data_IF_497209805970
#
_entry.id   IF_497209805970
#
_cell.length_a   1.000
_cell.length_b   1.000
_cell.length_c   1.000
_cell.angle_alpha   90.00
_cell.angle_beta   90.00
_cell.angle_gamma   90.00
#
_symmetry.space_group_name_H-M   'P 1'
#
loop_
_entity.id
_entity.type
_entity.pdbx_description
1 polymer ?
#
# COMPACT_ATOMS: atom_id res chain seq x y z
N UNK A 1 9.17 3.78 32.16
CA UNK A 1 10.04 3.85 31.26
C UNK A 1 10.16 3.79 30.34
N UNK A 2 9.56 3.68 28.99
CA UNK A 2 9.68 3.49 27.89
C UNK A 2 10.85 3.83 27.11
N UNK A 3 12.16 3.11 26.43
CA UNK A 3 13.01 3.44 26.13
C UNK A 3 12.42 4.03 24.96
N UNK A 4 12.35 5.37 24.12
CA UNK A 4 12.70 5.64 23.05
C UNK A 4 13.62 5.32 22.43
N UNK A 5 13.65 4.08 21.16
CA UNK A 5 14.61 3.95 20.53
C UNK A 5 14.89 4.80 19.34
N UNK A 6 15.50 5.95 19.59
CA UNK A 6 15.59 7.22 18.12
C UNK A 6 17.05 7.13 17.50
N UNK A 7 16.96 5.51 17.14
CA UNK A 7 17.97 5.12 16.28
C UNK A 7 17.62 5.47 14.86
N UNK A 8 18.33 5.72 13.49
CA UNK A 8 17.63 5.73 12.12
C UNK A 8 16.98 4.46 11.74
N UNK A 9 15.75 4.84 11.27
CA UNK A 9 15.17 3.38 10.69
C UNK A 9 16.13 1.68 10.08
N UNK A 10 16.08 0.90 10.66
CA UNK A 10 16.64 -0.44 9.47
C UNK A 10 16.70 -0.08 8.09
N UNK A 11 17.84 -0.31 7.95
CA UNK A 11 17.48 -0.66 6.14
C UNK A 11 17.71 -1.89 5.60
N UNK A 12 16.95 -1.93 4.45
CA UNK A 12 16.30 -3.01 3.64
C UNK A 12 17.62 -4.00 2.87
N UNK A 13 17.73 -5.19 3.59
CA UNK A 13 18.38 -6.46 3.81
C UNK A 13 19.25 -6.44 4.56
N UNK A 14 18.78 -6.05 5.82
CA UNK A 14 19.47 -5.78 7.29
C UNK A 14 18.95 -7.32 8.15
N UNK A 15 19.45 -7.87 9.23
CA UNK A 15 19.00 -8.16 10.32
C UNK A 15 17.36 -7.11 10.83
N UNK A 16 17.95 -6.19 11.35
CA UNK A 16 17.10 -5.37 12.02
C UNK A 16 15.58 -4.99 11.17
N UNK A 17 15.94 -5.17 9.69
CA UNK A 17 14.62 -4.78 8.59
C UNK A 17 14.38 -6.02 8.43
N UNK A 18 14.69 -7.72 8.79
CA UNK A 18 13.65 -8.50 8.67
C UNK A 18 13.19 -8.87 9.67
N UNK A 19 13.59 -8.29 10.80
CA UNK A 19 13.12 -8.67 12.55
C UNK A 19 11.86 -7.28 12.07
N UNK A 20 11.96 -6.18 11.71
CA UNK A 20 10.78 -5.26 11.61
C UNK A 20 9.80 -5.57 10.66
N UNK A 21 10.26 -6.13 9.49
CA UNK A 21 9.30 -6.90 8.67
C UNK A 21 8.44 -8.34 9.14
N UNK A 22 9.36 -8.86 9.66
CA UNK A 22 8.32 -10.06 10.65
C UNK A 22 7.28 -9.40 11.58
N UNK A 23 7.67 -8.52 12.35
CA UNK A 23 6.97 -8.11 13.47
C UNK A 23 5.46 -7.60 12.59
N UNK A 24 5.99 -6.71 11.85
CA UNK A 24 4.68 -6.15 11.08
C UNK A 24 3.55 -7.25 10.62
N UNK A 25 4.52 -8.30 9.98
CA UNK A 25 3.71 -9.36 9.21
C UNK A 25 2.64 -10.34 10.05
N UNK A 26 3.28 -10.44 11.23
CA UNK A 26 3.03 -10.77 12.95
C UNK A 26 1.88 -10.29 13.26
N UNK A 27 2.16 -8.71 13.10
CA UNK A 27 0.56 -7.95 13.61
C UNK A 27 -1.05 -8.02 12.43
N UNK A 28 -0.43 -8.08 11.45
CA UNK A 28 -1.22 -8.29 10.52
C UNK A 28 -1.76 -9.92 10.24
N UNK A 29 -1.30 -10.61 10.42
CA UNK A 29 -1.62 -11.99 10.91
C UNK A 29 -2.31 -12.16 12.10
N UNK A 30 -2.16 -11.25 12.98
CA UNK A 30 -3.04 -11.38 14.36
C UNK A 30 -4.74 -10.60 14.14
N UNK A 31 -4.38 -9.06 13.31
CA UNK A 31 -4.91 -8.91 12.77
C UNK A 31 -6.39 -9.66 11.74
N UNK A 32 -6.12 -10.38 10.92
CA UNK A 32 -7.12 -11.27 9.77
C UNK A 32 -7.82 -10.84 9.48
N UNK A 33 -8.84 -11.52 10.06
CA UNK A 33 -10.03 -11.13 8.80
C UNK A 33 -10.56 -9.96 9.98
N UNK A 34 -10.71 -9.32 10.68
CA UNK A 34 -11.10 -8.31 11.25
C UNK A 34 -10.55 -7.28 10.92
N UNK A 35 -9.29 -7.47 10.11
CA UNK A 35 -9.44 -6.30 9.23
C UNK A 35 -10.56 -5.52 8.53
N UNK A 36 -10.91 -6.38 7.44
CA UNK A 36 -12.28 -5.74 6.58
C UNK A 36 -13.32 -5.33 7.27
N UNK A 37 -13.47 -5.70 8.94
CA UNK A 37 -14.69 -5.23 9.29
C UNK A 37 -14.49 -3.76 10.30
N UNK A 38 -12.66 -3.85 10.23
CA UNK A 38 -12.39 -2.89 11.47
C UNK A 38 -12.40 -1.22 10.12
N UNK A 39 -12.64 -1.89 8.87
CA UNK A 39 -12.39 -0.98 7.76
C UNK A 39 -13.55 -0.98 6.90
N UNK A 40 -14.92 -0.21 7.62
CA UNK A 40 -15.89 -0.40 6.71
C UNK A 40 -16.33 0.24 5.35
N UNK A 41 -15.30 1.71 5.90
CA UNK A 41 -15.58 3.11 4.86
C UNK A 41 -14.02 2.84 3.92
N UNK A 42 -14.76 1.68 2.49
CA UNK A 42 -13.54 1.48 1.44
C UNK A 42 -14.00 2.11 0.01
N UNK A 43 -15.29 3.47 0.75
CA UNK A 43 -15.62 4.36 -0.63
C UNK A 43 -14.44 4.77 -1.53
N UNK A 44 -13.54 5.61 -1.01
CA UNK A 44 -12.49 6.07 -1.57
C UNK A 44 -12.04 5.07 -2.47
N UNK A 45 -10.79 4.05 -1.76
CA UNK A 45 -10.48 3.01 -2.28
C UNK A 45 -11.12 2.19 -3.50
N UNK A 46 -12.48 1.90 -3.33
CA UNK A 46 -13.09 1.86 -4.42
C UNK A 46 -13.67 2.47 -5.70
N UNK A 47 -13.67 4.20 -5.13
CA UNK A 47 -13.45 4.82 -6.31
C UNK A 47 -12.40 4.84 -7.39
N UNK A 48 -11.25 4.90 -6.26
CA UNK A 48 -9.70 4.98 -7.57
C UNK A 48 -9.78 4.02 -8.19
N UNK A 49 -10.41 2.25 -7.85
CA UNK A 49 -9.48 1.63 -8.26
C UNK A 49 -10.69 1.52 -9.40
N UNK A 50 -11.78 1.59 -9.36
CA UNK A 50 -12.31 2.04 -10.73
C UNK A 50 -12.50 2.92 -11.37
N UNK A 51 -11.48 3.94 -11.08
CA UNK A 51 -11.01 4.84 -12.02
C UNK A 51 -9.79 4.70 -12.75
N UNK A 52 -9.06 3.85 -11.74
CA UNK A 52 -7.34 2.87 -12.71
C UNK A 52 -8.19 2.15 -13.61
N UNK A 53 -9.65 1.38 -13.46
CA UNK A 53 -10.09 0.23 -14.56
C UNK A 53 -10.29 0.79 -16.04
N UNK A 54 -10.43 2.12 -15.68
CA UNK A 54 -11.10 3.10 -17.06
C UNK A 54 -10.20 3.30 -17.88
N UNK A 55 -8.91 3.58 -16.81
CA UNK A 55 -7.70 3.77 -17.43
C UNK A 55 -7.04 2.74 -18.32
N UNK A 56 -7.39 1.50 -17.78
CA UNK A 56 -6.21 0.23 -18.07
C UNK A 56 -7.15 -0.66 -19.19
N UNK A 57 -6.08 -0.88 -20.94
CA UNK A 57 -6.39 -1.94 -21.35
C UNK A 57 -7.14 -3.26 -20.75
N UNK A 58 -8.01 -3.75 -21.86
CA UNK A 58 -8.73 -5.69 -21.21
C UNK A 58 -7.03 -6.49 -21.06
N UNK A 59 -7.08 -7.25 -19.80
CA UNK A 59 -6.01 -7.62 -19.53
C UNK A 59 -4.98 -7.20 -18.93
N UNK A 60 -4.81 -6.11 -19.07
CA UNK A 60 -3.40 -5.22 -18.41
C UNK A 60 -3.09 -6.12 -17.20
N UNK A 61 -2.12 -6.36 -16.74
CA UNK A 61 -1.07 -6.41 -15.86
C UNK A 61 -0.71 -5.77 -14.53
N UNK A 62 -1.36 -5.81 -13.21
CA UNK A 62 -1.14 -5.12 -12.04
C UNK A 62 -1.01 -5.86 -11.11
N UNK A 63 -0.62 -5.03 -10.23
CA UNK A 63 0.81 -5.18 -9.02
C UNK A 63 -0.25 -4.60 -8.03
N UNK A 64 -0.45 -5.50 -7.16
CA UNK A 64 -1.50 -4.68 -5.72
C UNK A 64 -0.27 -4.87 -4.29
N UNK A 65 0.69 -4.23 -4.40
CA UNK A 65 1.35 -4.02 -2.95
C UNK A 65 0.62 -3.59 -1.86
N UNK A 66 0.53 -4.97 -0.80
CA UNK A 66 0.16 -4.93 0.48
C UNK A 66 -1.30 -5.13 0.16
N UNK A 67 -1.68 -6.21 -0.53
CA UNK A 67 -3.02 -6.85 -1.03
C UNK A 67 -3.93 -7.22 0.10
N UNK A 68 -3.36 -7.24 1.03
CA UNK A 68 -4.66 -7.67 2.14
C UNK A 68 -4.87 -9.35 1.68
N UNK A 69 -5.93 -8.98 2.55
CA UNK A 69 -7.53 -9.72 1.35
C UNK A 69 -8.10 -9.69 0.78
N UNK A 70 -7.22 -9.14 -0.25
CA UNK A 70 -7.36 -9.00 -1.75
C UNK A 70 -8.91 -7.88 -1.79
N UNK A 71 -9.27 -7.81 -0.56
CA UNK A 71 -10.66 -7.09 -0.51
C UNK A 71 -10.18 -5.40 -0.43
N UNK A 72 -11.24 -4.46 -1.25
CA UNK A 72 -11.52 -4.76 -2.44
C UNK A 72 -11.14 -4.89 -3.36
N UNK A 73 -10.27 -4.12 -3.75
CA UNK A 73 -8.78 -3.87 -4.99
C UNK A 73 -8.93 -4.94 -5.78
N UNK A 74 -8.29 -6.02 -5.43
CA UNK A 74 -7.89 -7.58 -6.40
C UNK A 74 -9.16 -7.80 -6.79
N UNK A 75 -9.81 -7.81 -6.48
CA UNK A 75 -11.42 -8.55 -6.75
C UNK A 75 -11.73 -7.52 -7.69
N UNK A 76 -12.10 -6.45 -7.23
CA UNK A 76 -12.57 -5.15 -8.60
C UNK A 76 -11.73 -5.41 -9.85
N UNK A 77 -10.13 -5.73 -9.65
CA UNK A 77 -9.19 -5.03 -11.10
C UNK A 77 -9.53 -7.02 -11.53
N UNK A 78 -9.69 -7.89 -11.04
CA UNK A 78 -9.54 -9.18 -11.41
C UNK A 78 -11.57 -9.26 -12.35
N UNK A 79 -12.64 -8.75 -11.66
CA UNK A 79 -14.04 -8.74 -12.00
C UNK A 79 -13.50 -7.82 -13.56
N UNK A 80 -13.11 -6.61 -13.53
CA UNK A 80 -12.80 -5.45 -14.42
C UNK A 80 -12.45 -6.42 -16.12
N UNK A 81 -11.94 -7.67 -15.73
CA UNK A 81 -10.67 -8.73 -16.84
C UNK A 81 -9.16 -8.23 -16.36
N UNK A 82 -8.15 -7.47 -15.15
CA UNK A 82 -7.02 -7.49 -15.19
C UNK A 82 -6.57 -8.80 -14.44
N UNK A 83 -5.19 -8.95 -15.17
CA UNK A 83 -4.46 -10.44 -14.60
C UNK A 83 -3.31 -9.51 -13.07
N UNK A 84 -4.57 -9.71 -11.64
CA UNK A 84 -3.60 -9.38 -10.81
C UNK A 84 -2.55 -10.28 -10.05
N UNK A 85 -1.11 -9.68 -9.57
CA UNK A 85 -0.90 -9.91 -8.96
C UNK A 85 -0.68 -9.75 -7.72
N UNK A 86 -1.08 -9.73 -6.43
CA UNK A 86 -0.78 -9.01 -4.91
C UNK A 86 0.66 -9.80 -4.27
N UNK A 87 1.79 -9.03 -3.52
CA UNK A 87 2.36 -8.75 -2.50
C UNK A 87 1.92 -8.72 -1.75
N UNK A 88 2.01 -9.62 -0.62
CA UNK A 88 1.91 -9.48 0.98
C UNK A 88 2.88 -10.00 1.62
N UNK A 89 3.18 -9.07 3.17
CA UNK A 89 3.92 -9.77 3.97
C UNK A 89 3.56 -10.88 4.87
N UNK A 90 2.16 -10.78 5.38
CA UNK A 90 1.23 -11.49 6.24
C UNK A 90 0.84 -12.91 5.16
N UNK A 91 1.56 -13.93 6.09
CA UNK A 91 0.86 -15.17 5.29
C UNK A 91 -0.43 -15.47 5.56
N UNK A 92 -1.17 -14.95 6.69
CA UNK A 92 -2.76 -15.44 6.88
C UNK A 92 -3.33 -14.14 6.01
N UNK A 93 -3.06 -13.09 5.89
CA UNK A 93 -4.01 -12.40 5.07
C UNK A 93 -3.75 -12.88 3.36
N UNK A 94 -2.67 -13.52 2.96
CA UNK A 94 -2.95 -14.47 2.15
C UNK A 94 -3.51 -15.70 1.77
N UNK A 95 -3.66 -16.25 2.76
CA UNK A 95 -4.92 -17.08 2.73
C UNK A 95 -6.12 -16.68 2.63
N UNK A 96 -6.37 -15.59 3.47
CA UNK A 96 -7.82 -14.68 3.14
C UNK A 96 -7.87 -14.47 1.55
N UNK A 97 -6.76 -13.53 0.96
CA UNK A 97 -6.98 -13.32 -0.27
C UNK A 97 -7.07 -14.44 -1.23
N UNK A 98 -5.97 -15.64 -1.42
CA UNK A 98 -6.63 -16.74 -1.94
C UNK A 98 -8.00 -17.49 -2.02
N UNK A 99 -8.77 -17.08 -0.70
CA UNK A 99 -9.77 -17.30 -0.58
C UNK A 99 -10.94 -16.48 -0.98
N UNK A 100 -10.60 -15.33 -1.45
CA UNK A 100 -11.72 -14.00 -1.61
C UNK A 100 -11.61 -13.69 -3.16
N UNK A 101 -10.63 -14.51 -3.53
CA UNK A 101 -9.81 -13.99 -4.81
C UNK A 101 -9.40 -15.28 -5.45
N UNK A 102 -9.85 -16.03 -5.78
CA UNK A 102 -8.68 -17.05 -6.07
C UNK A 102 -8.27 -16.84 -8.05
N UNK A 103 -8.56 -16.01 -8.78
CA UNK A 103 -8.44 -15.81 -9.94
C UNK A 103 -7.46 -14.73 -9.68
N UNK A 104 -6.99 -14.37 -8.71
CA UNK A 104 -5.61 -13.64 -8.49
C UNK A 104 -4.54 -14.53 -8.05
N UNK A 105 -3.17 -14.12 -8.34
CA UNK A 105 -2.07 -14.76 -7.88
C UNK A 105 -1.53 -13.76 -6.49
N UNK A 106 -1.55 -14.56 -5.37
CA UNK A 106 -1.14 -13.74 -4.48
C UNK A 106 0.29 -14.41 -3.81
N UNK A 107 1.30 -13.75 -3.64
CA UNK A 107 2.66 -14.24 -2.99
C UNK A 107 3.49 -13.50 -1.63
N UNK A 108 4.05 -13.97 -1.14
CA UNK A 108 4.53 -13.57 0.18
C UNK A 108 5.57 -12.88 -0.41
N UNK A 109 5.94 -11.58 -0.08
CA UNK A 109 6.94 -10.41 -0.72
C UNK A 109 6.74 -9.60 0.16
N UNK A 110 7.95 -8.51 0.81
CA UNK A 110 8.04 -7.46 0.74
C UNK A 110 7.84 -6.60 -0.32
N UNK A 111 7.34 -4.75 -0.04
CA UNK A 111 7.54 -4.00 -1.04
C UNK A 111 8.86 -3.78 -1.40
N UNK A 112 10.12 -3.86 -0.26
CA UNK A 112 11.45 -3.96 -0.60
C UNK A 112 11.99 -4.82 -1.57
N UNK A 113 11.45 -5.96 -2.17
CA UNK A 113 11.70 -6.86 -2.57
C UNK A 113 11.86 -6.71 -3.75
N UNK A 114 10.82 -5.88 -4.61
CA UNK A 114 10.50 -5.55 -5.79
C UNK A 114 12.01 -5.62 -6.64
N UNK A 115 11.61 -6.21 -7.59
CA UNK A 115 13.02 -6.58 -8.84
C UNK A 115 12.70 -5.50 -9.84
N UNK A 116 14.19 -4.59 -9.60
CA UNK A 116 14.01 -3.17 -10.54
C UNK A 116 13.73 -2.99 -12.00
N UNK A 117 14.04 -4.44 -12.26
CA UNK A 117 14.44 -5.00 -13.51
C UNK A 117 13.63 -5.85 -14.57
N UNK A 118 12.41 -6.10 -13.55
CA UNK A 118 11.37 -6.52 -13.84
C UNK A 118 9.92 -5.63 -14.75
N UNK A 119 10.11 -5.19 -15.60
CA UNK A 119 9.26 -4.00 -16.60
C UNK A 119 8.23 -4.80 -16.48
N UNK A 120 7.01 -4.77 -16.14
CA UNK A 120 5.99 -5.90 -16.25
C UNK A 120 4.65 -5.33 -16.43
N UNK A 121 4.32 -4.02 -15.24
CA UNK A 121 2.87 -3.71 -14.77
C UNK A 121 2.64 -2.76 -16.07
N UNK A 122 1.26 -2.72 -16.00
CA UNK A 122 0.36 -1.55 -16.60
C UNK A 122 0.30 -0.72 -15.31
N UNK A 123 -0.13 -1.15 -14.55
CA UNK A 123 -0.49 -0.87 -13.25
C UNK A 123 0.12 -1.08 -11.89
N UNK A 124 0.78 -0.31 -11.02
CA UNK A 124 0.95 -0.49 -9.53
C UNK A 124 -0.56 0.02 -8.48
N UNK A 125 -0.58 -0.94 -7.96
CA UNK A 125 -1.58 -0.02 -6.49
C UNK A 125 -0.99 0.11 -5.31
N UNK A 126 -0.91 0.52 -4.47
CA UNK A 126 -0.68 0.70 -3.16
C UNK A 126 -0.92 1.36 -2.43
N UNK A 127 -2.55 1.08 -1.68
CA UNK A 127 -3.68 1.42 -0.82
C UNK A 127 -3.61 1.24 0.33
N UNK A 128 -2.74 1.98 1.02
CA UNK A 128 -2.69 1.87 3.04
C UNK A 128 -0.86 1.22 3.40
N UNK A 129 -0.49 0.48 2.06
CA UNK A 129 0.42 -0.30 2.41
C UNK A 129 2.12 0.53 2.64
N UNK A 130 2.38 1.53 2.00
CA UNK A 130 3.24 2.57 2.06
C UNK A 130 3.64 2.85 2.82
N UNK A 131 2.36 3.14 3.63
CA UNK A 131 2.45 3.78 5.30
C UNK A 131 3.31 3.11 6.14
N UNK A 132 3.09 1.67 5.58
CA UNK A 132 3.85 0.50 7.01
C UNK A 132 5.05 0.92 6.31
N UNK A 133 5.65 1.43 5.95
CA UNK A 133 7.02 1.84 5.85
C UNK A 133 7.90 2.76 6.30
N UNK A 134 9.08 3.40 6.92
CA UNK A 134 9.79 4.56 7.78
C UNK A 134 9.80 5.24 6.44
N UNK A 135 9.44 6.55 6.58
CA UNK A 135 9.87 7.96 5.83
C UNK A 135 10.86 7.67 4.84
N UNK A 136 12.25 7.31 5.27
CA UNK A 136 13.28 6.86 4.82
C UNK A 136 13.42 5.66 3.98
N UNK A 137 12.76 5.13 3.41
CA UNK A 137 12.64 3.76 2.96
C UNK A 137 11.16 4.07 1.47
N UNK A 138 10.48 5.10 1.56
CA UNK A 138 9.16 5.52 1.07
C UNK A 138 9.88 5.91 -0.53
N UNK A 139 10.64 6.67 -0.30
CA UNK A 139 11.12 7.12 -1.72
C UNK A 139 11.89 6.13 -2.32
N UNK A 140 12.75 5.33 -2.27
CA UNK A 140 13.46 4.05 -2.52
C UNK A 140 12.29 3.15 -3.15
N UNK A 141 10.84 2.83 -1.95
CA UNK A 141 10.02 2.31 -2.93
C UNK A 141 9.14 2.31 -4.00
N UNK A 142 8.68 4.14 -4.14
CA UNK A 142 8.59 4.23 -5.20
C UNK A 142 9.36 4.17 -6.10
N UNK A 143 10.88 4.76 -6.39
CA UNK A 143 11.63 4.10 -6.90
C UNK A 143 11.72 2.71 -8.18
N UNK A 144 11.40 1.63 -6.88
CA UNK A 144 11.45 0.43 -7.06
C UNK A 144 9.96 0.10 -8.15
N UNK A 145 8.71 1.01 -7.38
CA UNK A 145 7.42 0.69 -7.82
C UNK A 145 7.44 1.25 -9.77
N UNK A 146 8.09 2.50 -9.74
CA UNK A 146 8.41 3.23 -10.93
C UNK A 146 9.08 2.15 -11.79
N UNK A 147 9.93 1.80 -10.97
CA UNK A 147 10.79 0.36 -12.27
C UNK A 147 10.13 -0.38 -12.64
N UNK A 148 9.16 -0.89 -11.68
CA UNK A 148 8.15 -2.20 -11.96
C UNK A 148 7.09 -1.76 -13.08
N UNK A 149 6.69 -0.49 -13.46
CA UNK A 149 6.08 -0.12 -14.46
C UNK A 149 6.51 -0.15 -15.62
N UNK A 150 5.34 -0.75 -16.61
CA UNK A 150 6.15 0.21 -18.16
C UNK A 150 5.60 1.47 -18.09
N UNK A 151 6.63 1.78 -19.18
CA UNK A 151 6.48 3.32 -20.10
C UNK A 151 5.12 3.70 -19.59
N UNK A 152 4.81 4.68 -19.27
CA UNK A 152 3.80 5.24 -18.93
C UNK A 152 2.18 4.67 -18.65
N UNK A 153 3.11 3.29 -17.73
CA UNK A 153 2.47 2.61 -16.73
C UNK A 153 1.80 3.65 -15.44
N UNK A 154 0.72 3.14 -15.01
CA UNK A 154 -0.22 4.07 -13.51
C UNK A 154 0.15 3.69 -12.26
N UNK A 155 0.57 4.65 -11.43
CA UNK A 155 0.38 4.25 -10.02
C UNK A 155 -0.80 4.76 -9.21
N UNK A 156 -1.60 3.99 -8.47
CA UNK A 156 -2.45 4.12 -7.59
C UNK A 156 -1.71 4.06 -6.23
N UNK A 157 -1.84 5.22 -5.52
CA UNK A 157 -1.48 4.87 -4.05
C UNK A 157 -2.35 5.52 -3.07
N UNK A 158 -2.83 5.12 -1.94
CA UNK A 158 -2.87 6.09 -0.69
C UNK A 158 -2.25 5.91 0.57
N UNK A 159 -2.60 7.12 1.72
CA UNK A 159 -1.84 7.18 2.78
C UNK A 159 -2.98 7.99 3.72
N UNK A 160 -2.60 8.01 4.95
CA UNK A 160 -3.55 9.00 5.24
C UNK A 160 -2.82 10.04 5.82
N UNK A 161 -3.39 11.07 6.08
CA UNK A 161 -2.46 12.40 6.27
C UNK A 161 -2.58 12.82 7.36
N UNK A 162 -0.65 12.38 8.07
CA UNK A 162 -0.73 12.69 9.56
C UNK A 162 1.42 13.14 8.99
N UNK A 163 1.36 13.58 10.41
CA UNK A 163 2.87 13.69 10.49
C UNK A 163 3.38 12.42 11.78
N UNK A 164 3.61 11.63 10.79
CA UNK A 164 4.36 10.23 11.76
C UNK A 164 5.32 9.82 11.12
N UNK A 165 6.30 9.39 11.38
CA UNK A 165 7.03 8.68 10.83
C UNK A 165 7.86 7.03 11.67
N UNK A 166 7.37 6.29 10.87
CA UNK A 166 7.42 4.71 11.62
C UNK A 166 7.15 4.71 12.96
N UNK A 167 5.55 5.10 13.68
CA UNK A 167 5.53 5.27 15.08
C UNK A 167 4.28 4.10 15.11
N UNK A 168 4.38 3.67 16.37
CA UNK A 168 3.71 2.35 16.65
C UNK A 168 2.62 2.81 17.32
N UNK A 169 1.58 2.21 16.63
CA UNK A 169 -0.15 2.45 17.07
C UNK A 169 -0.75 0.98 17.42
N UNK A 170 -1.42 1.38 18.95
CA UNK A 170 -2.81 -0.15 18.44
C UNK A 170 -3.33 0.00 17.44
N UNK A 171 -3.48 -0.91 17.12
CA UNK A 171 -4.71 -1.06 15.87
C UNK A 171 -5.10 -2.46 15.58
N UNK A 172 -6.50 -3.17 15.65
CA UNK A 172 -7.44 -3.92 15.92
C UNK A 172 -7.24 -5.23 16.50
N UNK A 173 -6.36 -4.41 18.24
CA UNK A 173 -5.97 -5.78 19.08
C UNK A 173 -4.45 -6.26 18.84
N UNK A 174 -3.86 -5.58 17.63
CA UNK A 174 -1.93 -5.65 17.00
C UNK A 174 -1.84 -4.67 17.52
N UNK A 175 -0.11 -4.01 17.27
CA UNK A 175 0.40 -3.06 17.36
C UNK A 175 1.30 -3.25 15.75
N UNK A 176 1.22 -2.12 14.82
CA UNK A 176 1.47 -1.99 13.88
C UNK A 176 2.25 -0.96 13.48
N UNK A 177 3.26 -0.34 12.86
CA UNK A 177 4.04 1.02 13.03
C UNK A 177 3.34 1.56 11.73
N UNK A 178 3.42 3.02 11.83
CA UNK A 178 2.82 3.83 10.59
C UNK A 178 3.57 4.84 10.21
N UNK A 179 3.58 5.23 9.24
CA UNK A 179 4.04 6.79 8.05
C UNK A 179 2.90 7.39 8.16
N UNK A 180 2.98 8.79 8.18
CA UNK A 180 2.11 9.71 7.09
C UNK A 180 2.54 10.85 6.62
N UNK A 181 2.74 11.42 5.82
CA UNK A 181 2.66 12.57 5.64
C UNK A 181 1.29 13.49 5.45
N UNK A 182 2.32 14.90 4.98
CA UNK A 182 1.13 16.31 5.03
C UNK A 182 0.82 15.92 3.46
N UNK A 183 -0.16 16.27 3.04
CA UNK A 183 -0.25 16.22 1.17
C UNK A 183 0.57 16.88 0.29
N UNK A 184 1.16 17.74 0.45
CA UNK A 184 1.97 18.46 -0.23
C UNK A 184 3.39 18.13 0.22
N UNK A 185 3.52 17.33 0.92
CA UNK A 185 4.91 16.79 1.17
C UNK A 185 5.05 15.27 0.35
N UNK A 186 4.06 14.63 0.55
CA UNK A 186 3.75 13.58 -0.29
C UNK A 186 3.41 13.44 -1.74
N UNK A 187 3.18 14.69 -2.13
CA UNK A 187 3.14 14.75 -3.70
C UNK A 187 4.74 15.25 -4.26
N UNK A 188 5.34 15.92 -3.37
CA UNK A 188 6.35 16.13 -3.80
C UNK A 188 7.63 14.75 -3.49
N UNK A 189 7.62 13.84 -2.59
CA UNK A 189 8.24 12.67 -2.09
C UNK A 189 8.02 11.68 -3.44
N UNK A 190 6.33 12.08 -4.37
CA UNK A 190 6.24 10.77 -5.06
C UNK A 190 6.83 11.32 -6.30
N UNK A 191 6.66 13.10 -6.84
CA UNK A 191 7.36 13.33 -7.99
C UNK A 191 8.52 13.16 -7.69
N UNK A 192 9.54 13.64 -6.79
CA UNK A 192 10.70 13.42 -6.68
C UNK A 192 11.25 11.94 -7.23
N UNK A 193 10.64 10.86 -7.06
CA UNK A 193 10.61 9.40 -7.25
C UNK A 193 10.63 9.32 -9.03
N UNK A 194 10.29 10.88 -9.22
CA UNK A 194 10.13 10.46 -11.29
C UNK A 194 8.71 10.04 -12.00
N UNK A 195 7.96 10.09 -10.78
CA UNK A 195 6.77 10.11 -10.98
C UNK A 195 5.74 11.01 -11.26
N UNK A 196 5.12 11.43 -12.36
CA UNK A 196 3.88 12.26 -12.71
C UNK A 196 2.34 12.58 -12.01
N UNK A 197 2.15 13.07 -11.10
CA UNK A 197 0.89 13.40 -10.06
C UNK A 197 0.08 13.96 -11.01
N UNK A 198 -0.85 13.01 -11.64
CA UNK A 198 -1.99 13.51 -12.74
C UNK A 198 -3.49 13.58 -11.58
N UNK A 199 -3.76 12.87 -11.16
CA UNK A 199 -4.85 12.85 -9.93
C UNK A 199 -4.70 13.33 -8.81
N UNK A 200 -5.65 14.04 -7.49
CA UNK A 200 -5.29 13.81 -6.45
C UNK A 200 -6.96 13.70 -5.85
N UNK A 201 -6.78 13.00 -4.83
CA UNK A 201 -8.49 12.87 -3.81
C UNK A 201 -8.14 13.15 -2.49
N UNK A 202 -9.03 13.42 -2.13
CA UNK A 202 -8.87 13.63 -0.64
C UNK A 202 -10.38 13.00 0.30
N UNK A 203 -9.97 12.19 0.75
CA UNK A 203 -11.23 11.71 1.65
C UNK A 203 -11.36 11.77 3.31
N UNK A 204 -12.60 12.53 3.51
CA UNK A 204 -12.01 12.54 5.24
C UNK A 204 -13.69 11.71 6.00
N UNK A 205 -13.29 10.70 6.78
CA UNK A 205 -14.37 10.55 7.65
C UNK A 205 -14.55 10.21 9.00
N UNK A 206 -15.48 10.16 9.97
CA UNK A 206 -14.99 10.31 11.19
C UNK A 206 -14.86 8.69 11.97
N UNK A 207 -14.03 8.38 12.33
CA UNK A 207 -13.91 6.77 12.52
C UNK A 207 -14.56 6.25 13.68
N UNK A 208 -15.51 7.02 14.25
CA UNK A 208 -16.29 6.60 15.42
C UNK A 208 -15.94 7.50 16.59
N UNK A 209 -17.18 7.86 17.52
CA UNK A 209 -17.18 8.65 18.78
C UNK A 209 -16.10 8.78 19.92
N UNK A 210 -15.35 10.17 19.61
CA UNK A 210 -14.70 10.68 20.71
C UNK A 210 -13.12 10.21 19.38
N UNK A 211 -12.84 9.47 18.29
CA UNK A 211 -12.01 9.33 16.95
C UNK A 211 -11.88 10.94 16.73
N UNK A 212 -10.36 11.28 16.31
CA UNK A 212 -10.38 13.01 15.40
C UNK A 212 -10.38 12.26 14.37
N UNK A 213 -11.31 12.81 12.93
CA UNK A 213 -11.38 12.66 11.52
C UNK A 213 -10.26 12.25 11.18
N UNK A 214 -10.45 11.27 10.52
CA UNK A 214 -8.99 9.96 9.44
C UNK A 214 -9.25 11.02 8.10
N UNK A 215 -8.50 11.07 7.45
CA UNK A 215 -8.29 12.29 5.90
C UNK A 215 -7.13 11.31 5.51
N UNK A 216 -7.53 10.54 4.46
CA UNK A 216 -7.46 9.51 2.91
C UNK A 216 -6.66 10.69 2.03
N UNK A 217 -5.94 10.41 2.09
CA UNK A 217 -4.95 10.92 0.05
C UNK A 217 -4.93 9.75 -0.55
N UNK A 218 -5.72 10.21 -1.59
CA UNK A 218 -5.60 9.17 -2.99
C UNK A 218 -4.73 9.96 -4.44
N UNK A 219 -3.86 9.06 -4.53
CA UNK A 219 -2.86 9.63 -5.75
C UNK A 219 -2.85 9.10 -7.49
N UNK A 220 -3.14 9.41 -8.00
CA UNK A 220 -3.40 8.91 -9.68
C UNK A 220 -1.83 9.48 -10.14
N UNK A 221 -0.56 8.48 -10.38
CA UNK A 221 0.26 8.87 -10.77
C UNK A 221 0.59 8.26 -12.15
N UNK A 222 1.41 8.57 -13.35
CA UNK A 222 2.11 8.17 -14.53
C UNK A 222 3.88 8.24 -14.40
N UNK A 223 4.34 7.37 -14.60
CA UNK A 223 5.48 6.72 -15.46
C UNK A 223 5.82 7.74 -16.23
N UNK A 224 6.52 8.42 -16.43
CA UNK A 224 6.87 9.19 -17.62
C UNK A 224 7.74 7.92 -18.66
N UNK A 225 7.44 8.29 -19.70
CA UNK A 225 7.76 7.53 -21.35
C UNK A 225 9.22 7.19 -20.87
#
# INVERSE_FOLDING_TARGET
MTTDHSGPPPSPGTEAWAERSRSQAEAFDIIGERYDEAFPHKEGQEQHTRRLIELLPAGSHVLDLGSGTGLPTARQLVRAGARVRGHEISPHMIELARTHVPEAEFVRADIMDLDPDERRYDAVVAFFSLLCLPRAQIPTALGLIRAALVPGGVLCLSMVEAEADDVPIPFVGARVRVTGYGRAELRTVVEEAGLVVEDERVVSYEPGEGAPPETQVFLTCRRSA
#
